data_IF_023191509866
#
_entry.id   IF_023191509866
#
_cell.length_a   1.000
_cell.length_b   1.000
_cell.length_c   1.000
_cell.angle_alpha   90.00
_cell.angle_beta   90.00
_cell.angle_gamma   90.00
#
_symmetry.space_group_name_H-M   'P 1'
#
loop_
_entity.id
_entity.type
_entity.pdbx_description
1 polymer ?
#
# COMPACT_ATOMS: atom_id res chain seq x y z
N UNK A 1 11.00 -4.31 -7.66
CA UNK A 1 10.09 -3.02 -7.10
C UNK A 1 10.67 -2.10 -6.82
N UNK A 2 10.12 -0.62 -7.97
CA UNK A 2 10.77 0.22 -7.29
C UNK A 2 10.31 0.94 -5.89
N UNK A 3 11.65 1.19 -5.09
CA UNK A 3 11.77 1.51 -3.83
C UNK A 3 10.77 2.91 -3.77
N UNK A 4 10.74 3.88 -4.30
CA UNK A 4 10.06 4.99 -4.14
C UNK A 4 8.34 4.67 -4.25
N UNK A 5 7.98 3.69 -5.35
CA UNK A 5 6.47 3.44 -5.63
C UNK A 5 6.03 2.63 -4.36
N UNK A 6 7.26 1.65 -3.86
CA UNK A 6 7.22 0.91 -2.65
C UNK A 6 6.60 1.83 -1.26
N UNK A 7 7.70 2.85 -1.20
CA UNK A 7 7.12 3.73 -0.18
C UNK A 7 5.76 4.79 -0.30
N UNK A 8 5.40 5.26 -1.47
CA UNK A 8 4.23 5.60 -1.91
C UNK A 8 3.07 4.84 -1.58
N UNK A 9 3.13 3.77 -1.74
CA UNK A 9 2.25 2.59 -1.55
C UNK A 9 2.14 1.78 0.12
N UNK A 10 3.11 2.38 0.47
CA UNK A 10 3.06 2.10 1.83
C UNK A 10 2.35 3.36 3.04
N UNK A 11 2.27 4.67 2.21
CA UNK A 11 2.32 6.38 2.92
C UNK A 11 0.72 5.79 2.53
N UNK A 12 -0.04 5.87 1.79
CA UNK A 12 -1.24 5.61 0.78
C UNK A 12 -2.29 4.15 1.31
N UNK A 13 -1.19 2.90 2.18
CA UNK A 13 -1.52 1.97 2.94
C UNK A 13 -2.28 2.88 4.28
N UNK A 14 -1.29 3.51 4.84
CA UNK A 14 -1.22 4.43 6.11
C UNK A 14 -2.53 5.10 6.54
N UNK A 15 -2.88 5.75 5.53
CA UNK A 15 -3.63 6.84 5.71
C UNK A 15 -5.10 6.79 5.24
N UNK A 16 -5.10 5.51 4.60
CA UNK A 16 -6.41 4.38 4.36
C UNK A 16 -6.37 3.94 5.57
N UNK A 17 -5.51 3.43 6.48
CA UNK A 17 -5.85 2.50 7.37
C UNK A 17 -6.01 3.56 9.28
N UNK A 18 -5.41 4.88 8.69
CA UNK A 18 -5.97 5.86 9.52
C UNK A 18 -7.30 6.22 9.37
N UNK A 19 -7.89 6.53 8.24
CA UNK A 19 -9.63 6.55 7.92
C UNK A 19 -10.05 5.89 8.11
N UNK A 20 -9.42 4.66 8.40
CA UNK A 20 -10.57 3.64 8.61
C UNK A 20 -10.69 3.13 10.14
N UNK A 21 -10.06 4.39 11.23
CA UNK A 21 -10.08 4.04 12.55
C UNK A 21 -8.72 3.17 13.23
N UNK A 22 -7.78 2.51 12.42
CA UNK A 22 -6.79 1.47 12.48
C UNK A 22 -5.40 1.97 12.23
N UNK A 23 -5.40 2.83 12.85
CA UNK A 23 -3.86 2.95 11.97
C UNK A 23 -2.69 2.20 13.04
N UNK A 24 -1.85 1.23 12.24
CA UNK A 24 -0.81 0.81 11.86
C UNK A 24 0.37 0.99 13.09
N UNK A 25 0.60 2.40 13.69
CA UNK A 25 1.70 2.87 14.27
C UNK A 25 1.47 4.82 13.81
N UNK A 26 2.67 5.11 14.11
CA UNK A 26 3.16 6.23 13.50
C UNK A 26 3.68 6.42 11.90
N UNK A 27 3.42 7.50 10.65
CA UNK A 27 3.89 7.25 9.61
C UNK A 27 5.20 7.07 10.12
N UNK A 28 6.36 6.72 9.41
CA UNK A 28 7.55 6.46 8.97
C UNK A 28 7.79 7.13 8.13
N UNK A 29 8.97 8.12 8.27
CA UNK A 29 9.83 8.58 6.99
C UNK A 29 10.49 7.74 6.21
N UNK A 30 10.71 8.13 5.37
CA UNK A 30 11.34 7.21 4.11
C UNK A 30 12.54 6.88 4.19
N UNK A 31 13.71 7.28 5.14
CA UNK A 31 14.94 6.89 5.54
C UNK A 31 14.56 6.17 7.08
N UNK A 32 13.32 5.97 7.81
CA UNK A 32 13.26 5.38 8.81
C UNK A 32 12.23 3.70 8.04
N UNK A 33 11.45 4.17 6.98
CA UNK A 33 10.75 2.98 6.31
C UNK A 33 12.01 2.16 5.39
N UNK A 34 13.40 2.64 4.62
CA UNK A 34 13.94 1.91 4.25
C UNK A 34 14.87 1.08 4.79
N UNK A 35 15.02 1.61 5.88
CA UNK A 35 16.13 1.15 7.46
C UNK A 35 15.15 -0.41 7.62
N UNK A 36 14.08 -0.07 7.85
CA UNK A 36 13.19 -1.20 8.80
C UNK A 36 12.75 -2.38 7.73
N UNK A 37 12.92 -1.56 6.68
CA UNK A 37 12.82 -3.20 5.26
C UNK A 37 13.65 -3.41 4.79
N UNK A 38 14.82 -2.85 5.08
CA UNK A 38 16.09 -3.64 4.93
C UNK A 38 16.47 -5.16 6.19
N UNK A 39 16.13 -4.10 7.16
CA UNK A 39 15.80 -5.06 8.33
C UNK A 39 14.67 -6.30 8.26
N UNK A 40 13.82 -6.09 7.90
CA UNK A 40 12.82 -7.51 7.44
C UNK A 40 13.68 -8.26 7.09
N UNK A 41 14.18 -7.74 5.85
CA UNK A 41 14.47 -8.44 4.50
C UNK A 41 15.82 -9.32 4.69
N UNK A 42 16.76 -8.39 5.36
CA UNK A 42 17.98 -9.87 6.95
C UNK A 42 17.32 -10.93 7.41
N UNK A 43 16.16 -9.93 8.24
CA UNK A 43 15.50 -11.35 8.83
C UNK A 43 15.13 -12.35 8.05
N UNK A 44 14.19 -12.29 7.15
CA UNK A 44 13.82 -12.91 6.31
C UNK A 44 14.97 -14.39 5.52
N UNK A 45 15.81 -13.45 5.08
CA UNK A 45 16.76 -14.25 4.94
C UNK A 45 17.59 -15.01 6.14
N UNK A 46 17.64 -14.69 7.30
CA UNK A 46 17.83 -15.52 8.29
C UNK A 46 16.96 -16.57 9.15
N UNK A 47 15.98 -16.00 8.75
CA UNK A 47 15.02 -17.40 8.89
C UNK A 47 15.01 -18.80 7.95
N UNK A 48 14.84 -18.34 6.37
CA UNK A 48 15.42 -19.24 5.08
C UNK A 48 16.83 -20.38 5.96
N UNK A 49 17.79 -19.69 6.59
CA UNK A 49 18.93 -19.88 6.60
C UNK A 49 18.88 -21.42 8.04
N UNK A 50 17.69 -20.64 8.99
CA UNK A 50 17.69 -21.27 10.30
C UNK A 50 16.35 -21.96 10.82
N UNK A 51 15.51 -22.94 9.53
CA UNK A 51 14.76 -23.78 9.33
C UNK A 51 13.37 -23.28 9.80
N UNK A 52 13.09 -21.83 9.94
CA UNK A 52 12.00 -21.79 10.15
C UNK A 52 11.72 -21.17 12.14
N UNK A 53 13.20 -20.61 12.50
CA UNK A 53 13.03 -19.95 13.85
C UNK A 53 12.17 -19.25 14.44
N UNK A 54 10.91 -19.31 15.38
CA UNK A 54 9.51 -19.36 15.84
C UNK A 54 10.07 -17.37 16.37
N UNK A 55 10.83 -17.40 16.74
CA UNK A 55 11.37 -15.68 17.15
C UNK A 55 11.55 -14.62 15.86
N UNK A 56 12.43 -15.54 15.06
CA UNK A 56 12.78 -14.79 13.85
C UNK A 56 11.27 -14.50 12.81
N UNK A 57 10.32 -15.81 12.84
CA UNK A 57 9.37 -15.40 12.54
C UNK A 57 8.20 -13.99 12.96
N UNK A 58 7.67 -14.58 14.02
CA UNK A 58 7.36 -12.93 15.10
C UNK A 58 7.91 -11.80 14.97
N UNK A 59 9.08 -11.52 14.51
CA UNK A 59 9.38 -10.17 14.40
C UNK A 59 9.88 -9.90 12.90
N UNK A 60 9.71 -10.63 11.74
CA UNK A 60 9.09 -10.27 10.69
C UNK A 60 7.55 -9.95 10.58
N UNK A 61 6.62 -10.90 11.30
CA UNK A 61 5.45 -9.84 11.49
C UNK A 61 5.08 -9.25 11.47
N UNK A 62 5.84 -8.18 12.75
CA UNK A 62 5.62 -7.32 13.43
C UNK A 62 5.98 -6.55 11.92
N UNK A 63 7.58 -6.60 11.82
CA UNK A 63 7.89 -5.71 11.11
C UNK A 63 6.93 -5.41 9.49
N UNK A 64 6.42 -6.76 8.98
CA UNK A 64 5.36 -6.36 8.26
C UNK A 64 4.25 -5.78 8.06
N UNK A 65 3.59 -5.85 9.64
CA UNK A 65 2.64 -5.11 10.16
C UNK A 65 3.41 -3.74 10.00
N UNK A 66 3.66 -3.42 10.92
CA UNK A 66 4.39 -1.79 11.06
C UNK A 66 4.87 -0.83 9.16
N UNK A 67 5.25 -2.38 8.41
CA UNK A 67 5.60 -1.64 7.25
C UNK A 67 4.66 -1.53 6.11
N UNK A 68 3.33 -2.20 6.28
CA UNK A 68 2.18 -2.38 5.67
C UNK A 68 3.04 -3.43 4.39
N UNK A 69 3.84 -4.20 4.77
CA UNK A 69 4.32 -4.79 3.95
C UNK A 69 3.78 -5.45 2.93
N UNK A 70 3.50 -5.23 1.43
CA UNK A 70 2.72 -6.13 0.83
C UNK A 70 1.19 -6.27 1.04
N UNK A 71 0.59 -4.85 1.53
CA UNK A 71 -0.76 -4.43 1.69
C UNK A 71 -1.24 -4.97 0.77
N UNK A 72 -1.07 -3.94 -0.87
CA UNK A 72 -1.60 -3.76 -1.92
C UNK A 72 -0.90 -5.06 -2.62
N UNK A 73 -0.37 -5.80 -2.49
CA UNK A 73 0.07 -6.90 -3.37
C UNK A 73 -0.09 -8.50 -2.94
N UNK A 74 -0.77 -8.44 -2.03
CA UNK A 74 -1.02 -9.45 -1.02
C UNK A 74 -2.30 -9.91 -0.88
N UNK A 75 -3.44 -10.54 -1.88
CA UNK A 75 -4.88 -10.85 -2.00
C UNK A 75 -5.64 -11.43 -0.80
N UNK A 76 -4.74 -12.15 0.17
CA UNK A 76 -5.14 -12.64 1.05
C UNK A 76 -5.36 -11.84 2.35
N UNK A 77 -4.30 -11.13 2.56
CA UNK A 77 -4.35 -9.69 3.77
C UNK A 77 -5.22 -8.51 3.55
N UNK A 78 -5.62 -8.57 2.05
CA UNK A 78 -6.41 -7.66 1.71
C UNK A 78 -7.80 -7.87 1.73
N UNK A 79 -8.32 -8.91 1.44
CA UNK A 79 -9.69 -9.89 1.97
C UNK A 79 -9.78 -9.96 3.45
N UNK A 80 -9.09 -10.09 4.24
CA UNK A 80 -9.45 -10.44 5.24
C UNK A 80 -9.13 -8.85 6.03
N UNK A 81 -8.64 -7.90 5.46
CA UNK A 81 -8.81 -6.24 5.84
C UNK A 81 -9.86 -6.03 5.52
N UNK A 82 -10.33 -5.65 4.16
CA UNK A 82 -11.97 -5.56 3.39
C UNK A 82 -12.77 -6.34 4.57
N UNK A 83 -13.26 -7.66 5.10
CA UNK A 83 -13.99 -8.14 5.40
C UNK A 83 -14.43 -7.38 6.93
N UNK A 84 -13.32 -7.27 7.20
CA UNK A 84 -14.00 -5.92 8.62
C UNK A 84 -14.34 -4.95 8.63
N UNK A 85 -14.47 -4.33 7.47
CA UNK A 85 -15.21 -2.96 7.45
C UNK A 85 -16.09 -3.19 6.33
N UNK A 86 -16.82 -4.55 5.93
CA UNK A 86 -17.72 -5.03 4.99
C UNK A 86 -18.97 -3.95 5.39
N UNK A 87 -19.80 -3.37 6.79
CA UNK A 87 -20.31 -2.94 6.48
C UNK A 87 -20.58 -1.73 6.77
N UNK A 88 -19.57 -1.02 6.68
CA UNK A 88 -18.56 0.08 7.35
C UNK A 88 -18.78 1.33 5.96
N UNK A 89 -19.77 2.31 5.61
CA UNK A 89 -19.54 3.46 4.50
C UNK A 89 -18.40 4.20 4.81
N UNK A 90 -17.50 3.78 4.26
CA UNK A 90 -16.04 4.34 4.17
C UNK A 90 -16.39 5.53 2.60
N UNK A 91 -16.38 6.56 2.82
CA UNK A 91 -16.50 7.61 2.37
C UNK A 91 -14.93 7.91 1.04
N UNK A 92 -13.81 7.44 1.56
CA UNK A 92 -12.90 7.12 0.64
C UNK A 92 -12.81 5.86 0.12
N UNK A 93 -13.64 5.00 -0.01
CA UNK A 93 -13.65 3.69 -0.67
C UNK A 93 -14.97 4.17 -1.75
N UNK A 94 -15.95 5.24 -1.91
CA UNK A 94 -17.07 5.21 -2.75
C UNK A 94 -16.67 6.17 -4.22
N UNK A 95 -15.20 6.28 -4.32
CA UNK A 95 -15.00 6.88 -6.16
C UNK A 95 -13.72 7.10 -6.08
N UNK A 96 -13.20 6.69 -6.98
CA UNK A 96 -11.58 7.28 -7.58
C UNK A 96 -11.11 8.52 -6.92
N UNK A 97 -12.13 9.65 -6.98
CA UNK A 97 -12.28 11.04 -7.17
C UNK A 97 -12.03 11.18 -5.29
N UNK A 98 -12.94 10.22 -4.25
CA UNK A 98 -12.91 10.50 -2.92
C UNK A 98 -11.94 10.00 -2.55
N UNK A 99 -11.50 8.89 -2.72
CA UNK A 99 -10.07 8.26 -2.66
C UNK A 99 -8.77 9.08 -2.20
N UNK A 100 -8.89 10.32 -3.58
CA UNK A 100 -8.21 11.09 -3.38
C UNK A 100 -7.83 11.65 -2.29
N UNK A 101 -8.91 11.82 -1.50
CA UNK A 101 -9.29 12.40 -0.32
C UNK A 101 -8.54 12.36 0.49
N UNK A 102 -7.58 10.98 1.05
CA UNK A 102 -6.79 10.39 1.54
C UNK A 102 -4.74 11.50 1.20
N UNK A 103 -5.00 11.84 0.43
CA UNK A 103 -3.83 12.73 -0.28
C UNK A 103 -4.04 14.36 -0.24
N UNK A 104 -3.04 14.49 0.06
CA UNK A 104 -2.75 16.59 0.44
C UNK A 104 -2.97 17.23 -0.56
N UNK A 105 -3.49 18.11 -0.62
CA UNK A 105 -3.71 18.89 -1.83
C UNK A 105 -2.59 19.36 -2.91
N UNK A 106 -1.54 19.18 -2.77
CA UNK A 106 0.33 19.33 -3.49
C UNK A 106 -0.02 17.89 -4.25
N UNK A 107 -0.20 17.19 -3.14
CA UNK A 107 -0.25 15.61 -3.77
C UNK A 107 -1.24 15.72 -5.18
N UNK A 108 -2.21 16.10 -4.56
CA UNK A 108 -3.45 15.36 -5.81
C UNK A 108 -3.15 16.61 -6.91
N UNK A 109 -2.20 17.97 -6.84
CA UNK A 109 -1.70 18.56 -7.77
C UNK A 109 -0.77 17.69 -8.45
N UNK A 110 -0.37 17.15 -8.46
CA UNK A 110 0.95 16.47 -9.06
C UNK A 110 0.07 15.22 -10.04
N UNK A 111 -0.58 14.53 -9.76
CA UNK A 111 -1.60 13.52 -10.42
C UNK A 111 -2.15 14.57 -11.77
N UNK A 112 -1.85 13.74 -12.80
CA UNK A 112 -2.19 14.13 -14.39
C UNK A 112 -3.71 14.03 -14.20
N UNK A 113 -4.46 13.67 -13.44
CA UNK A 113 -5.75 13.72 -13.97
C UNK A 113 -6.24 13.19 -12.08
N UNK A 114 -7.48 14.08 -12.08
CA UNK A 114 -8.78 13.80 -11.02
C UNK A 114 -9.20 12.08 -11.48
N UNK A 115 -9.11 11.33 -9.72
CA UNK A 115 -9.18 9.79 -9.66
C UNK A 115 -8.30 9.20 -9.89
N UNK A 116 -6.87 9.43 -10.52
CA UNK A 116 -5.51 8.44 -11.07
C UNK A 116 -5.02 7.73 -9.86
N UNK A 117 -5.30 8.25 -9.09
CA UNK A 117 -4.77 7.26 -7.34
C UNK A 117 -5.87 6.88 -7.27
N UNK A 118 -6.88 6.95 -7.10
CA UNK A 118 -8.25 6.15 -6.76
C UNK A 118 -8.13 4.81 -7.67
N UNK A 119 -8.08 4.94 -8.97
CA UNK A 119 -8.62 4.13 -10.23
C UNK A 119 -7.27 2.81 -9.79
N UNK A 120 -6.42 3.05 -9.48
CA UNK A 120 -5.10 2.95 -9.15
C UNK A 120 -5.32 1.68 -7.70
N UNK A 121 -5.40 2.40 -6.30
CA UNK A 121 -5.33 1.96 -5.75
C UNK A 121 -6.58 1.40 -5.27
N UNK A 122 -7.91 1.66 -5.10
CA UNK A 122 -9.37 0.78 -5.63
C UNK A 122 -9.23 -0.19 -6.73
N UNK A 123 -8.44 -0.27 -7.50
CA UNK A 123 -8.51 -1.44 -8.43
C UNK A 123 -8.07 -2.62 -7.48
N UNK A 124 -6.35 -2.53 -6.73
CA UNK A 124 -5.92 -3.07 -5.80
C UNK A 124 -7.56 -4.41 -4.86
N UNK A 125 -8.18 -3.23 -4.51
CA UNK A 125 -9.10 -3.79 -3.28
C UNK A 125 -10.07 -4.69 -4.29
N UNK A 126 -10.58 -4.67 -5.38
CA UNK A 126 -11.18 -5.29 -6.21
C UNK A 126 -10.64 -7.52 -6.35
N UNK A 127 -9.24 -7.20 -6.36
CA UNK A 127 -8.53 -8.52 -6.93
C UNK A 127 -8.95 -9.84 -6.08
N UNK A 128 -8.76 -9.46 -4.70
CA UNK A 128 -9.46 -10.66 -3.71
C UNK A 128 -10.43 -11.21 -4.40
N UNK A 129 -11.43 -10.80 -4.86
CA UNK A 129 -13.11 -11.04 -5.42
C UNK A 129 -13.01 -12.14 -6.48
N UNK A 130 -11.51 -11.60 -7.31
CA UNK A 130 -11.30 -12.19 -8.50
C UNK A 130 -10.63 -13.73 -8.20
N UNK A 131 -10.06 -13.96 -7.50
CA UNK A 131 -9.11 -15.23 -7.24
C UNK A 131 -9.44 -16.30 -7.85
N UNK A 132 -10.79 -16.70 -8.03
CA UNK A 132 -11.21 -17.53 -8.28
C UNK A 132 -11.97 -17.91 -9.99
N UNK A 133 -11.28 -16.85 -10.50
CA UNK A 133 -11.79 -16.39 -12.40
C UNK A 133 -10.29 -15.83 -12.69
N UNK A 134 -9.62 -17.07 -13.53
CA UNK A 134 -8.20 -16.26 -13.51
C UNK A 134 -7.84 -15.63 -14.50
N UNK A 135 -8.61 -15.57 -15.15
CA UNK A 135 -8.63 -14.66 -16.80
C UNK A 135 -8.94 -13.34 -16.25
N UNK A 136 -9.95 -13.24 -15.48
CA UNK A 136 -10.66 -11.35 -15.00
C UNK A 136 -9.40 -11.35 -13.77
N UNK A 137 -8.85 -12.30 -13.50
CA UNK A 137 -7.56 -11.91 -12.57
C UNK A 137 -6.60 -11.35 -13.08
N UNK A 138 -5.96 -11.71 -14.51
CA UNK A 138 -5.14 -11.89 -14.97
C UNK A 138 -5.24 -10.40 -15.96
N UNK A 139 -6.49 -9.85 -16.51
CA UNK A 139 -7.02 -8.89 -17.15
C UNK A 139 -7.04 -7.59 -15.47
N UNK A 140 -7.65 -8.35 -14.62
CA UNK A 140 -7.61 -6.95 -14.06
C UNK A 140 -6.20 -6.26 -13.35
N UNK A 141 -5.19 -7.27 -12.98
CA UNK A 141 -3.90 -7.18 -13.31
C UNK A 141 -2.48 -6.26 -13.73
N UNK A 142 -3.21 -6.54 -15.30
CA UNK A 142 -3.01 -6.08 -16.17
C UNK A 142 -3.08 -4.40 -16.57
N UNK A 143 -4.56 -4.28 -15.74
CA UNK A 143 -5.32 -3.02 -15.77
C UNK A 143 -4.53 -1.92 -14.99
N UNK A 144 -4.41 -2.81 -13.68
CA UNK A 144 -3.66 -2.04 -12.35
C UNK A 144 -2.26 -2.02 -12.85
N UNK A 145 -1.18 -2.56 -13.49
CA UNK A 145 0.07 -2.25 -14.19
C UNK A 145 -0.01 -1.25 -15.35
N UNK A 146 -0.57 -1.37 -15.95
CA UNK A 146 -1.10 -0.04 -16.76
C UNK A 146 -1.39 1.75 -15.99
N UNK A 147 -2.60 1.38 -14.79
CA UNK A 147 -2.88 2.60 -14.06
C UNK A 147 -1.23 2.45 -13.05
N UNK A 148 -0.68 1.41 -12.66
CA UNK A 148 0.45 1.79 -11.87
C UNK A 148 1.81 2.58 -12.35
N UNK A 149 1.89 2.62 -14.17
CA UNK A 149 3.32 3.21 -15.25
C UNK A 149 2.53 4.82 -14.81
N UNK A 150 1.36 5.20 -15.17
CA UNK A 150 0.63 6.31 -15.47
C UNK A 150 0.83 7.11 -14.17
N UNK A 151 0.36 6.64 -12.42
CA UNK A 151 0.09 7.39 -11.41
C UNK A 151 1.33 8.07 -11.08
N UNK A 152 2.76 7.56 -11.73
CA UNK A 152 4.36 8.12 -11.15
C UNK A 152 4.22 8.49 -9.71
N UNK A 153 5.19 9.45 -9.15
CA UNK A 153 5.59 9.90 -7.93
C UNK A 153 5.00 10.90 -7.39
N UNK A 154 4.04 10.75 -6.10
CA UNK A 154 3.29 11.77 -5.96
C UNK A 154 3.14 12.63 -4.57
N UNK A 155 4.19 11.42 -3.80
CA UNK A 155 3.96 12.01 -2.78
C UNK A 155 5.12 13.37 -2.07
N UNK A 156 4.91 14.70 -1.35
CA UNK A 156 5.35 15.64 -1.09
C UNK A 156 6.98 15.05 -0.84
N UNK A 157 7.23 14.08 -0.42
CA UNK A 157 9.06 13.51 0.12
C UNK A 157 10.12 13.42 -1.18
N UNK A 158 8.53 13.09 -2.29
CA UNK A 158 9.52 12.81 -3.10
C UNK A 158 9.47 14.41 -4.73
N UNK A 159 9.43 15.79 -3.87
CA UNK A 159 9.23 16.84 -4.86
C UNK A 159 9.41 17.69 -3.65
N UNK A 160 10.53 17.92 -2.85
CA UNK A 160 10.95 18.30 -1.96
C UNK A 160 10.92 20.18 -2.58
N UNK A 161 10.59 21.14 -2.34
CA UNK A 161 10.66 22.20 -3.25
C UNK A 161 11.24 22.82 -2.17
N UNK A 162 13.05 23.40 -2.65
CA UNK A 162 13.66 23.93 -1.66
C UNK A 162 13.35 25.34 -1.39
N UNK A 163 13.26 25.93 -0.04
CA UNK A 163 12.90 26.81 0.55
C UNK A 163 11.32 26.66 0.69
N UNK A 164 11.07 26.30 1.75
CA UNK A 164 9.96 26.59 2.97
C UNK A 164 10.65 26.38 4.18
#
# INVERSE_FOLDING_TARGET
MDPYREYQDYVVAHRLRVALGQPPGRLLHLSEYARLRLRRSELVRKLVSRQGDPYLLAQIEQLTEELNYGFWSNPGMMKTFLRRFATLHIPALSSPQAFEDLLTREERSRLSEPGLAGRYYLGWLRLPQLVMEPIAFEHAMREQEAWGERLGLFLDVFHQVPGR
#
